data_IF_952995734255
#
_entry.id   IF_952995734255
#
_cell.length_a   1.000
_cell.length_b   1.000
_cell.length_c   1.000
_cell.angle_alpha   90.00
_cell.angle_beta   90.00
_cell.angle_gamma   90.00
#
_symmetry.space_group_name_H-M   'P 1'
#
loop_
_entity.id
_entity.type
_entity.pdbx_description
1 polymer ?
#
# COMPACT_ATOMS: atom_id res chain seq x y z
N UNK A 1 -6.79 21.25 -17.36
CA UNK A 1 -6.67 19.32 -16.68
C UNK A 1 -5.87 19.92 -15.88
N UNK A 2 -6.14 20.16 -14.37
CA UNK A 2 -5.22 20.25 -13.37
C UNK A 2 -6.31 19.34 -11.67
N UNK A 3 -7.17 18.65 -12.40
CA UNK A 3 -8.25 17.56 -11.57
C UNK A 3 -7.59 16.62 -10.71
N UNK A 4 -6.42 16.19 -12.12
CA UNK A 4 -6.56 14.68 -11.73
C UNK A 4 -5.72 14.44 -10.72
N UNK A 5 -4.22 14.98 -10.75
CA UNK A 5 -3.18 14.98 -10.17
C UNK A 5 -3.65 15.58 -8.77
N UNK A 6 -4.59 16.30 -8.24
CA UNK A 6 -4.94 16.87 -6.81
C UNK A 6 -5.68 16.05 -6.86
N UNK A 7 -6.78 15.13 -7.17
CA UNK A 7 -7.42 13.91 -6.76
C UNK A 7 -6.67 12.66 -6.55
N UNK A 8 -5.34 12.31 -7.33
CA UNK A 8 -4.84 11.17 -7.04
C UNK A 8 -3.82 11.24 -5.81
N UNK A 9 -3.25 12.32 -5.33
CA UNK A 9 -2.69 12.79 -4.20
C UNK A 9 -3.69 12.89 -2.77
N UNK A 10 -5.03 12.82 -3.29
CA UNK A 10 -5.77 12.76 -2.13
C UNK A 10 -6.16 11.31 -1.80
N UNK A 11 -6.31 10.83 -3.15
CA UNK A 11 -6.58 9.01 -2.55
C UNK A 11 -5.07 8.51 -1.82
N UNK A 12 -3.94 8.41 -2.56
CA UNK A 12 -2.75 8.55 -1.79
C UNK A 12 -2.59 8.72 -0.45
N UNK A 13 -3.10 10.12 -0.26
CA UNK A 13 -3.46 10.43 1.48
C UNK A 13 -4.24 8.88 1.88
N UNK A 14 -5.22 8.83 1.44
CA UNK A 14 -6.54 8.13 2.35
C UNK A 14 -5.66 6.87 2.64
N UNK A 15 -5.12 6.31 1.46
CA UNK A 15 -4.43 5.12 1.63
C UNK A 15 -2.99 5.12 2.55
N UNK A 16 -2.31 6.23 2.70
CA UNK A 16 -1.46 6.23 3.91
C UNK A 16 -1.76 6.41 5.09
N UNK A 17 -3.21 7.04 5.18
CA UNK A 17 -3.64 7.24 6.61
C UNK A 17 -4.09 5.93 7.35
N UNK A 18 -4.01 5.07 6.34
CA UNK A 18 -5.14 3.36 6.80
C UNK A 18 -3.91 2.27 6.65
N UNK A 19 -2.80 2.80 6.09
CA UNK A 19 -1.64 2.02 6.13
C UNK A 19 -0.81 2.24 7.17
N UNK A 20 -0.49 3.67 7.53
CA UNK A 20 -0.07 4.03 9.00
C UNK A 20 -0.57 3.76 10.47
N UNK A 21 -2.06 3.56 10.15
CA UNK A 21 -2.89 2.86 11.76
C UNK A 21 -2.70 1.46 11.44
N UNK A 22 -2.65 0.88 10.42
CA UNK A 22 -2.13 -0.91 10.34
C UNK A 22 -0.35 -0.84 10.66
N UNK A 23 0.32 0.23 11.47
CA UNK A 23 1.09 0.18 11.36
C UNK A 23 2.81 0.11 10.70
N UNK A 24 2.14 0.22 9.18
CA UNK A 24 3.23 0.27 8.14
C UNK A 24 3.84 1.69 8.39
N UNK A 25 4.91 1.99 7.54
CA UNK A 25 5.55 2.96 7.51
C UNK A 25 4.83 3.66 5.75
N UNK A 26 4.28 4.67 5.59
CA UNK A 26 4.18 5.22 4.34
C UNK A 26 4.30 6.63 4.14
N UNK A 27 5.01 6.96 2.90
CA UNK A 27 5.41 8.16 2.81
C UNK A 27 5.19 8.73 1.34
N UNK A 28 4.58 9.60 1.26
CA UNK A 28 4.13 10.27 -0.02
C UNK A 28 5.77 11.03 -0.88
N UNK A 29 5.68 10.89 -2.30
CA UNK A 29 6.89 11.26 -3.33
C UNK A 29 5.90 12.01 -4.16
N UNK A 30 6.08 12.97 -4.25
CA UNK A 30 5.61 13.44 -5.26
C UNK A 30 6.63 13.69 -6.24
N UNK A 31 7.15 13.65 -7.86
CA UNK A 31 8.13 13.62 -8.75
C UNK A 31 7.72 14.08 -10.05
N UNK A 32 8.46 14.63 -10.67
CA UNK A 32 8.03 14.52 -12.38
C UNK A 32 7.53 14.08 -12.61
N UNK A 33 7.51 12.69 -12.67
CA UNK A 33 6.27 11.45 -12.96
C UNK A 33 5.04 11.10 -12.54
N UNK A 34 4.84 12.28 -11.38
CA UNK A 34 3.70 11.87 -10.99
C UNK A 34 3.61 11.75 -9.00
N UNK A 35 2.61 11.48 -8.44
CA UNK A 35 2.74 10.92 -7.05
C UNK A 35 2.50 9.90 -6.68
N UNK A 36 3.38 9.11 -6.25
CA UNK A 36 3.32 8.12 -5.29
C UNK A 36 3.71 7.85 -3.96
N UNK A 37 3.01 6.47 -3.14
CA UNK A 37 3.02 6.07 -1.75
C UNK A 37 3.47 5.06 -2.15
N UNK A 38 5.04 5.30 -1.29
CA UNK A 38 6.08 4.44 -0.84
C UNK A 38 5.83 3.68 0.52
N UNK A 39 5.55 2.63 0.57
CA UNK A 39 4.99 1.90 1.43
C UNK A 39 6.14 0.92 2.45
N UNK A 40 6.59 0.65 3.31
CA UNK A 40 7.76 0.08 3.94
C UNK A 40 7.14 -0.85 5.13
N UNK A 41 7.76 -2.02 5.33
CA UNK A 41 7.14 -2.70 6.69
C UNK A 41 8.52 -2.36 7.41
N UNK A 42 7.89 -1.79 8.81
CA UNK A 42 9.42 -1.97 9.72
C UNK A 42 10.13 -3.12 10.09
N UNK A 43 9.01 -4.20 10.23
CA UNK A 43 9.66 -5.35 10.90
C UNK A 43 8.49 -6.81 9.67
N UNK A 44 9.16 -7.14 8.93
CA UNK A 44 10.87 -7.42 8.81
C UNK A 44 11.52 -6.31 7.94
N UNK A 45 12.60 -6.06 8.41
CA UNK A 45 13.41 -5.17 7.57
C UNK A 45 13.73 -4.93 6.19
N UNK A 46 14.08 -4.27 5.14
CA UNK A 46 14.29 -4.91 3.92
C UNK A 46 12.93 -4.81 2.44
N UNK A 47 11.44 -4.97 3.47
CA UNK A 47 10.46 -5.09 2.40
C UNK A 47 9.82 -3.73 2.11
N UNK A 48 9.91 -3.05 0.99
CA UNK A 48 9.18 -1.68 0.75
C UNK A 48 8.72 -1.99 -0.90
N UNK A 49 7.28 -0.80 -0.84
CA UNK A 49 6.65 -1.56 -2.49
C UNK A 49 5.97 0.37 -2.70
N UNK A 50 5.85 0.18 -3.84
CA UNK A 50 5.62 1.79 -4.14
C UNK A 50 3.86 1.31 -5.04
N UNK A 51 3.52 2.32 -4.60
CA UNK A 51 2.05 2.59 -5.17
C UNK A 51 1.54 3.78 -5.52
N UNK A 52 0.81 4.16 -6.53
CA UNK A 52 0.43 5.28 -7.26
C UNK A 52 -0.68 4.90 -8.00
N UNK A 53 -1.53 6.04 -8.14
CA UNK A 53 -3.31 6.29 -8.92
C UNK A 53 -3.09 5.99 -10.41
N UNK A 54 -3.85 5.58 -10.88
CA UNK A 54 -3.70 5.53 -12.55
C UNK A 54 -5.13 5.25 -12.53
N UNK A 55 -5.92 5.57 -13.60
CA UNK A 55 -6.90 5.60 -14.07
C UNK A 55 -7.99 5.26 -13.06
N UNK A 56 -8.38 5.98 -12.01
CA UNK A 56 -9.13 5.53 -10.48
C UNK A 56 -8.89 4.26 -10.09
N UNK A 57 -7.49 3.50 -10.12
CA UNK A 57 -6.94 2.33 -9.22
C UNK A 57 -6.12 2.73 -9.07
N UNK A 58 -5.75 1.94 -7.72
CA UNK A 58 -4.35 1.61 -6.91
C UNK A 58 -3.28 0.88 -7.84
N UNK A 59 -2.31 1.44 -8.09
CA UNK A 59 -1.72 0.43 -8.90
C UNK A 59 0.02 0.32 -8.44
N UNK A 60 0.78 -0.58 -8.49
CA UNK A 60 1.96 -1.08 -8.22
C UNK A 60 2.66 0.01 -9.32
N UNK A 61 4.63 -0.30 -8.81
CA UNK A 61 5.09 0.22 -9.50
C UNK A 61 5.88 -0.98 -10.87
N UNK A 62 5.32 -2.07 -10.81
CA UNK A 62 5.66 -3.15 -11.60
C UNK A 62 4.08 -3.13 -12.46
N UNK A 63 3.40 -2.02 -12.32
CA UNK A 63 2.19 -2.22 -12.99
C UNK A 63 0.46 -2.77 -12.80
N UNK A 64 1.13 -4.06 -11.99
CA UNK A 64 -0.49 -4.19 -11.65
C UNK A 64 -1.06 -3.94 -10.89
N UNK A 65 -2.65 -3.80 -11.24
CA UNK A 65 -3.15 -3.16 -10.51
C UNK A 65 -3.26 -3.91 -8.95
N UNK A 66 -4.09 -3.02 -7.92
CA UNK A 66 -3.74 -3.66 -6.82
C UNK A 66 -5.62 -3.30 -6.42
N UNK A 67 -6.06 -2.23 -6.72
CA UNK A 67 -7.79 -2.63 -6.50
C UNK A 67 -8.03 -0.87 -7.16
N UNK A 68 -9.33 -0.75 -7.22
CA UNK A 68 -10.14 0.40 -7.74
C UNK A 68 -9.77 1.32 -6.27
N UNK A 69 -9.58 2.62 -6.83
CA UNK A 69 -9.95 3.73 -5.35
C UNK A 69 -10.94 3.86 -4.65
N UNK A 70 -12.05 3.65 -4.80
CA UNK A 70 -13.02 3.08 -4.01
C UNK A 70 -12.98 1.98 -2.90
N UNK A 71 -11.93 0.88 -3.03
CA UNK A 71 -11.91 -0.07 -2.47
C UNK A 71 -10.95 -0.15 -1.72
N UNK A 72 -10.60 1.28 -0.72
CA UNK A 72 -9.19 1.49 0.22
C UNK A 72 -9.09 0.62 1.27
N UNK A 73 -10.23 -0.59 1.89
CA UNK A 73 -9.83 -1.77 2.81
C UNK A 73 -8.57 -2.95 1.64
N UNK A 74 -9.68 -2.99 0.72
CA UNK A 74 -8.79 -4.06 -0.34
C UNK A 74 -7.28 -3.62 -0.69
N UNK A 75 -6.96 -2.43 -1.00
CA UNK A 75 -5.76 -1.82 -0.97
C UNK A 75 -4.45 -2.12 0.30
N UNK A 76 -5.07 -1.78 1.21
CA UNK A 76 -4.46 -2.13 2.50
C UNK A 76 -4.40 -3.33 2.57
N UNK A 77 -5.32 -4.03 2.39
CA UNK A 77 -5.14 -6.52 2.71
C UNK A 77 -3.92 -6.25 1.63
N UNK A 78 -4.03 -5.93 0.58
CA UNK A 78 -2.55 -6.24 -0.48
C UNK A 78 -1.68 -5.93 -0.11
N UNK A 79 -1.38 -4.38 0.51
CA UNK A 79 -0.25 -4.08 1.12
C UNK A 79 0.52 -5.23 1.66
N UNK A 80 -0.51 -5.17 2.69
CA UNK A 80 -0.38 -5.89 4.16
C UNK A 80 -0.03 -7.06 3.60
N UNK A 81 -0.50 -8.27 2.92
CA UNK A 81 -0.38 -9.68 2.25
C UNK A 81 1.53 -9.25 1.57
N UNK A 82 1.42 -8.61 0.73
CA UNK A 82 2.89 -8.05 0.05
C UNK A 82 4.11 -8.45 1.31
N UNK A 83 3.32 -6.86 2.23
CA UNK A 83 4.86 -6.59 3.02
C UNK A 83 4.95 -7.62 4.99
N UNK A 84 3.55 -8.61 4.91
CA UNK A 84 3.84 -9.31 5.80
C UNK A 84 3.65 -10.68 5.52
N UNK A 85 3.76 -11.24 4.32
CA UNK A 85 3.36 -12.48 4.07
C UNK A 85 1.77 -13.21 3.75
N UNK A 86 1.59 -14.40 4.23
CA UNK A 86 0.08 -14.76 4.77
C UNK A 86 0.83 -14.66 5.97
N UNK A 87 -0.26 -13.95 6.93
CA UNK A 87 0.01 -13.91 8.19
C UNK A 87 -0.20 -15.52 8.65
N UNK A 88 0.86 -16.49 8.11
CA UNK A 88 0.70 -17.55 9.00
C UNK A 88 2.19 -17.54 9.92
N UNK A 89 1.44 -17.45 11.18
CA UNK A 89 2.06 -17.28 12.45
C UNK A 89 2.72 -18.59 12.76
N UNK A 90 3.97 -19.48 12.80
CA UNK A 90 4.43 -20.48 12.64
C UNK A 90 4.22 -21.00 14.02
N UNK A 91 3.68 -20.60 15.13
CA UNK A 91 3.16 -20.76 16.31
C UNK A 91 2.03 -21.66 16.45
N UNK A 92 1.35 -21.40 15.03
CA UNK A 92 0.07 -22.08 15.27
C UNK A 92 -0.02 -23.81 14.73
N UNK A 93 1.22 -23.71 14.69
CA UNK A 93 1.60 -25.39 14.05
C UNK A 93 2.71 -26.16 15.02
N UNK A 94 2.69 -25.84 16.42
CA UNK A 94 3.03 -26.89 17.51
C UNK A 94 1.64 -27.32 17.89
N UNK A 95 1.26 -28.69 17.60
CA UNK A 95 0.74 -29.80 19.06
C UNK A 95 0.94 -29.10 20.07
N UNK A 96 0.26 -29.21 21.45
CA UNK A 96 0.49 -29.79 22.95
C UNK A 96 0.78 -31.03 22.78
N UNK A 97 2.10 -30.89 24.01
CA UNK A 97 2.80 -31.79 24.15
C UNK A 97 2.09 -33.69 24.66
#
# INVERSE_FOLDING_TARGET
METDTAVDAQQLESLRSALVAEGLRADIRSTARGTSLKVANPEPPGLDVTVMVRDGNYVWEWGAILSPVSELSKAVEGVMFVLRGPSGSPADLLPPE
#
